data_IF_367542855667
#
_entry.id   IF_367542855667
#
_cell.length_a   1.000
_cell.length_b   1.000
_cell.length_c   1.000
_cell.angle_alpha   90.00
_cell.angle_beta   90.00
_cell.angle_gamma   90.00
#
_symmetry.space_group_name_H-M   'P 1'
#
loop_
_entity.id
_entity.type
_entity.pdbx_description
1 polymer ?
#
# COMPACT_ATOMS: atom_id res chain seq x y z
N UNK A 1 21.48 7.22 -7.47
CA UNK A 1 22.46 5.98 -7.46
C UNK A 1 24.13 5.98 -7.99
N UNK A 2 24.23 5.84 -9.47
CA UNK A 2 25.51 5.93 -10.09
C UNK A 2 26.48 7.19 -9.49
N UNK A 3 25.90 7.99 -8.83
CA UNK A 3 26.79 9.13 -8.06
C UNK A 3 26.88 8.70 -6.79
N UNK A 4 26.47 7.65 -5.98
CA UNK A 4 26.25 7.08 -4.82
C UNK A 4 27.83 5.75 -4.94
N UNK A 5 27.45 5.38 -6.39
CA UNK A 5 28.83 4.51 -6.03
C UNK A 5 29.99 4.97 -6.35
N UNK A 6 29.73 5.89 -7.11
CA UNK A 6 31.17 6.29 -7.32
C UNK A 6 31.56 6.72 -6.11
N UNK A 7 30.95 7.94 -5.41
CA UNK A 7 31.19 8.50 -4.31
C UNK A 7 31.53 7.19 -3.27
N UNK A 8 31.13 6.26 -3.33
CA UNK A 8 31.74 5.54 -2.46
C UNK A 8 32.99 4.40 -2.94
N UNK A 9 32.86 4.38 -4.35
CA UNK A 9 33.77 3.56 -4.81
C UNK A 9 35.47 4.26 -4.67
N UNK A 10 35.27 5.46 -5.02
CA UNK A 10 36.28 6.08 -5.02
C UNK A 10 37.26 6.43 -3.48
N UNK A 11 36.44 6.16 -2.38
CA UNK A 11 37.00 5.89 -1.11
C UNK A 11 37.77 4.87 -1.18
N UNK A 12 37.96 4.13 -1.68
CA UNK A 12 38.58 2.69 -1.80
C UNK A 12 39.97 2.73 -2.62
N UNK A 13 41.22 2.32 -2.28
CA UNK A 13 42.44 2.56 -2.97
C UNK A 13 42.21 0.93 -3.86
N UNK A 14 43.16 0.78 -4.88
CA UNK A 14 43.44 -0.69 -5.44
C UNK A 14 44.32 -1.56 -4.29
N UNK A 15 44.18 -2.86 -4.59
CA UNK A 15 44.46 -3.47 -3.77
C UNK A 15 44.97 -4.85 -4.38
N UNK A 16 46.94 -4.66 -3.93
CA UNK A 16 47.51 -6.01 -4.63
C UNK A 16 47.00 -7.54 -4.82
N UNK A 17 46.50 -8.11 -3.91
CA UNK A 17 46.15 -9.14 -3.79
C UNK A 17 44.27 -9.25 -4.51
N UNK A 18 43.69 -8.17 -4.24
CA UNK A 18 41.62 -8.28 -4.50
C UNK A 18 41.39 -7.15 -5.73
N UNK A 19 42.57 -6.24 -6.35
CA UNK A 19 42.23 -5.44 -7.49
C UNK A 19 41.39 -4.02 -7.24
N UNK A 20 40.42 -4.19 -7.53
CA UNK A 20 39.55 -3.06 -7.34
C UNK A 20 38.14 -3.99 -7.31
N UNK A 21 37.97 -5.03 -6.65
CA UNK A 21 36.97 -5.64 -5.93
C UNK A 21 36.13 -5.07 -4.51
N UNK A 22 37.29 -4.45 -3.68
CA UNK A 22 36.24 -3.96 -2.75
C UNK A 22 35.40 -2.89 -3.38
N UNK A 23 36.54 -1.82 -3.54
CA UNK A 23 35.80 -0.35 -4.39
C UNK A 23 34.37 -1.10 -5.02
N UNK A 24 33.93 -2.01 -5.98
CA UNK A 24 32.94 -1.98 -6.59
C UNK A 24 31.77 -2.94 -5.47
N UNK A 25 32.35 -3.99 -4.70
CA UNK A 25 31.59 -4.31 -3.17
C UNK A 25 30.69 -3.07 -3.07
N UNK A 26 32.03 -2.19 -2.19
CA UNK A 26 31.38 -0.90 -1.37
C UNK A 26 30.47 -0.21 -2.17
N UNK A 27 30.83 0.01 -3.30
CA UNK A 27 29.83 1.16 -4.54
C UNK A 27 28.63 0.38 -4.42
N UNK A 28 28.24 -0.88 -4.57
CA UNK A 28 26.84 -1.30 -4.83
C UNK A 28 26.34 -1.86 -2.77
N UNK A 29 27.09 -2.11 -2.01
CA UNK A 29 26.81 -1.60 -0.60
C UNK A 29 25.99 -0.26 -0.48
N UNK A 30 26.97 0.85 -1.04
CA UNK A 30 26.06 1.88 -0.59
C UNK A 30 24.61 1.70 -1.54
N UNK A 31 24.58 1.43 -2.71
CA UNK A 31 23.30 1.58 -3.22
C UNK A 31 22.46 0.69 -2.63
N UNK A 32 22.67 -0.75 -2.45
CA UNK A 32 21.71 -1.06 -1.05
C UNK A 32 21.18 -0.31 0.34
N UNK A 33 22.66 -0.03 0.72
CA UNK A 33 21.98 1.16 2.05
C UNK A 33 20.89 2.36 1.56
N UNK A 34 21.10 3.47 0.76
CA UNK A 34 21.03 3.72 0.54
C UNK A 34 19.52 3.64 -0.31
N UNK A 35 19.77 3.13 -0.88
CA UNK A 35 17.97 2.58 -1.92
C UNK A 35 17.26 1.82 -1.00
N UNK A 36 17.19 1.74 0.44
CA UNK A 36 16.48 1.18 1.60
C UNK A 36 15.82 2.29 2.25
N UNK A 37 15.71 3.29 2.30
CA UNK A 37 14.97 4.82 2.26
C UNK A 37 14.22 4.75 1.19
N UNK A 38 14.49 4.91 0.01
CA UNK A 38 13.65 5.10 -1.20
C UNK A 38 13.01 3.84 -1.50
N UNK A 39 13.05 2.92 -1.25
CA UNK A 39 11.99 1.81 -1.30
C UNK A 39 11.11 1.67 -0.38
N UNK A 40 11.37 1.94 1.05
CA UNK A 40 10.63 2.13 2.14
C UNK A 40 9.81 3.55 2.23
N UNK A 41 10.05 4.40 2.05
CA UNK A 41 9.43 5.67 2.36
C UNK A 41 8.15 6.20 1.62
N UNK A 42 8.57 5.64 -0.31
CA UNK A 42 7.13 5.83 -0.55
C UNK A 42 5.84 4.75 -0.30
N UNK A 43 6.38 3.82 0.70
CA UNK A 43 5.01 3.27 0.96
C UNK A 43 4.39 3.35 2.10
N UNK A 44 4.71 4.41 3.16
CA UNK A 44 4.74 5.38 3.97
C UNK A 44 3.36 6.54 3.64
N UNK A 45 2.17 5.66 3.57
CA UNK A 45 1.12 6.37 2.77
C UNK A 45 1.02 7.93 3.49
N UNK A 46 0.92 7.88 4.63
CA UNK A 46 0.25 9.05 5.67
C UNK A 46 1.46 10.07 5.29
N UNK A 47 2.83 9.54 5.09
CA UNK A 47 3.93 10.21 4.72
C UNK A 47 3.57 10.90 3.21
N UNK A 48 3.38 10.16 2.31
CA UNK A 48 3.34 10.56 1.02
C UNK A 48 2.06 11.39 0.67
N UNK A 49 0.87 11.53 1.58
CA UNK A 49 0.00 12.11 1.56
C UNK A 49 0.38 13.33 2.18
N UNK A 50 1.07 13.74 3.27
CA UNK A 50 1.73 14.89 3.64
C UNK A 50 2.18 15.59 2.85
N UNK A 51 3.26 14.83 2.25
CA UNK A 51 4.40 15.62 1.25
C UNK A 51 3.17 16.24 -0.04
N UNK A 52 1.75 15.79 -0.36
CA UNK A 52 1.28 15.77 -1.04
C UNK A 52 0.49 17.55 -1.09
N UNK A 53 0.23 17.52 -0.08
CA UNK A 53 -0.09 18.96 0.74
C UNK A 53 0.77 20.31 0.70
N UNK A 54 2.50 19.84 0.64
CA UNK A 54 3.09 20.93 0.19
C UNK A 54 3.28 21.30 -1.45
N UNK A 55 2.84 22.76 -1.65
CA UNK A 55 2.79 23.04 -3.16
C UNK A 55 4.41 23.09 -3.71
N UNK A 56 4.82 22.98 -2.80
CA UNK A 56 6.51 23.03 -3.76
C UNK A 56 6.96 21.47 -4.05
N UNK A 57 6.61 20.49 -3.10
CA UNK A 57 6.38 19.24 -3.58
C UNK A 57 6.20 18.42 -4.48
N UNK A 58 5.05 19.02 -4.59
CA UNK A 58 3.76 18.27 -5.71
C UNK A 58 4.41 18.87 -7.21
N UNK A 59 4.74 20.29 -6.91
CA UNK A 59 5.04 21.12 -8.08
C UNK A 59 6.48 20.82 -9.18
N UNK A 60 7.62 20.14 -7.57
CA UNK A 60 8.88 19.23 -8.22
C UNK A 60 8.89 17.93 -8.42
N UNK A 61 8.24 16.95 -7.77
CA UNK A 61 7.84 15.52 -7.70
C UNK A 61 6.81 15.04 -8.11
N UNK A 62 6.69 13.67 -8.75
CA UNK A 62 5.57 13.05 -9.10
C UNK A 62 5.00 12.34 -8.10
N UNK A 63 4.87 12.73 -6.64
CA UNK A 63 4.62 12.02 -5.36
C UNK A 63 3.37 11.27 -5.40
N UNK A 64 2.46 11.45 -7.07
CA UNK A 64 1.40 10.20 -7.23
C UNK A 64 2.16 8.85 -7.77
N UNK A 65 2.92 8.93 -8.12
CA UNK A 65 3.46 8.12 -8.92
C UNK A 65 4.38 6.98 -7.78
N UNK A 66 4.54 7.03 -6.36
CA UNK A 66 4.91 6.56 -5.38
C UNK A 66 5.11 5.26 -5.56
N UNK A 67 4.23 4.65 -5.59
CA UNK A 67 4.19 2.92 -5.97
C UNK A 67 5.31 2.40 -6.98
N UNK A 68 4.85 3.48 -8.72
CA UNK A 68 6.00 3.11 -8.98
C UNK A 68 7.62 3.18 -9.43
N UNK A 69 7.60 4.42 -8.30
CA UNK A 69 9.02 4.51 -7.85
C UNK A 69 9.57 3.86 -7.09
N UNK A 70 8.68 2.87 -6.33
CA UNK A 70 9.17 1.55 -5.06
C UNK A 70 9.20 0.51 -6.31
N UNK A 71 8.69 0.51 -6.93
CA UNK A 71 9.04 -0.96 -8.25
C UNK A 71 10.30 -0.55 -8.80
N UNK A 72 10.70 0.65 -9.28
CA UNK A 72 11.82 0.98 -9.33
C UNK A 72 13.07 0.68 -8.53
N UNK A 73 12.47 1.29 -7.25
CA UNK A 73 13.93 1.10 -6.48
C UNK A 73 14.13 -0.31 -5.69
N UNK A 74 13.15 -1.07 -6.01
CA UNK A 74 13.15 -2.76 -6.19
C UNK A 74 13.53 -3.51 -6.87
N UNK A 75 13.75 -2.54 -8.40
CA UNK A 75 14.79 -3.43 -8.92
C UNK A 75 16.22 -3.08 -8.90
N UNK A 76 16.36 -1.55 -8.91
CA UNK A 76 17.89 -1.24 -8.22
C UNK A 76 18.34 -2.11 -7.23
N UNK A 77 17.91 -2.23 -6.14
CA UNK A 77 17.90 -3.27 -4.68
C UNK A 77 18.79 -4.07 -5.07
N UNK A 78 17.56 -4.94 -6.21
CA UNK A 78 17.76 -6.24 -6.75
C UNK A 78 19.04 -6.35 -8.12
N UNK A 79 19.60 -6.04 -8.14
CA UNK A 79 20.69 -4.76 -9.21
C UNK A 79 21.97 -4.78 -8.57
N UNK A 80 21.58 -4.21 -7.26
CA UNK A 80 22.90 -3.60 -6.21
C UNK A 80 23.22 -4.74 -5.49
N UNK A 81 22.06 -5.47 -5.22
CA UNK A 81 22.88 -6.82 -4.09
C UNK A 81 23.37 -7.81 -5.02
N UNK A 82 22.85 -8.51 -6.27
CA UNK A 82 24.11 -9.15 -7.12
C UNK A 82 25.16 -8.49 -7.07
N UNK A 83 25.08 -7.32 -7.71
CA UNK A 83 26.56 -6.77 -7.75
C UNK A 83 27.17 -6.98 -6.49
N UNK A 84 26.95 -6.56 -5.64
CA UNK A 84 27.58 -6.75 -4.23
C UNK A 84 27.96 -7.90 -4.14
N UNK A 85 26.92 -9.01 -4.27
CA UNK A 85 27.48 -10.34 -3.64
C UNK A 85 28.24 -11.02 -5.11
N UNK A 86 28.44 -10.41 -6.42
CA UNK A 86 29.44 -11.02 -7.62
C UNK A 86 30.79 -10.40 -6.80
N UNK A 87 30.81 -9.17 -6.46
CA UNK A 87 31.92 -8.51 -6.31
C UNK A 87 32.81 -9.53 -4.54
N UNK A 88 31.74 -9.79 -3.90
CA UNK A 88 32.61 -10.71 -2.79
C UNK A 88 33.01 -11.88 -3.28
N UNK A 89 32.04 -12.54 -4.09
CA UNK A 89 32.67 -14.11 -4.27
C UNK A 89 33.81 -13.95 -5.36
N UNK A 90 34.04 -12.64 -6.08
CA UNK A 90 35.80 -12.56 -6.71
C UNK A 90 36.53 -12.08 -5.55
N UNK A 91 36.17 -11.41 -4.34
CA UNK A 91 37.44 -11.28 -3.34
C UNK A 91 37.76 -12.60 -2.46
N UNK A 92 36.51 -13.32 -2.39
CA UNK A 92 36.83 -14.81 -1.62
C UNK A 92 37.64 -15.36 -2.50
N UNK A 93 37.20 -15.89 -4.15
CA UNK A 93 38.24 -16.39 -5.03
C UNK A 93 39.77 -15.81 -4.81
N UNK A 94 39.62 -14.46 -5.20
CA UNK A 94 41.21 -14.14 -4.92
C UNK A 94 42.34 -14.39 -4.01
N UNK A 95 41.36 -14.08 -2.61
CA UNK A 95 41.89 -13.54 -1.29
C UNK A 95 42.24 -15.72 -0.98
N UNK A 96 41.90 -16.56 -1.84
CA UNK A 96 42.23 -18.09 -1.73
C UNK A 96 42.68 -18.89 -2.77
N UNK A 97 43.48 -17.75 -3.94
CA UNK A 97 43.86 -18.15 -5.34
C UNK A 97 45.33 -17.69 -4.98
N UNK A 98 45.31 -16.28 -4.65
CA UNK A 98 46.93 -15.49 -4.77
C UNK A 98 47.62 -15.90 -4.01
N UNK A 99 49.13 -15.91 -4.37
CA UNK A 99 50.01 -16.31 -3.56
C UNK A 99 50.62 -15.59 -1.93
N UNK A 100 50.91 -16.62 -1.28
CA UNK A 100 50.84 -15.68 -0.02
C UNK A 100 51.75 -14.22 -0.21
N UNK A 101 52.94 -14.66 -0.61
CA UNK A 101 53.33 -13.09 -0.85
C UNK A 101 52.67 -11.83 -1.19
N UNK A 102 51.64 -11.95 -1.96
CA UNK A 102 51.05 -10.89 -2.83
C UNK A 102 49.93 -10.56 -1.59
N UNK A 103 49.32 -12.05 -0.74
CA UNK A 103 48.05 -11.69 0.00
C UNK A 103 48.90 -10.78 1.00
N UNK A 104 50.11 -11.22 1.67
CA UNK A 104 50.98 -10.38 2.64
C UNK A 104 50.92 -9.17 2.16
N UNK A 105 50.49 -7.97 1.32
CA UNK A 105 51.02 -6.76 0.91
C UNK A 105 49.72 -6.41 0.61
N UNK A 106 48.38 -6.93 0.85
CA UNK A 106 47.11 -6.36 0.84
C UNK A 106 46.98 -5.85 2.09
N UNK A 107 45.89 -4.75 2.37
CA UNK A 107 45.39 -4.09 2.54
C UNK A 107 44.04 -4.54 3.42
N UNK A 108 44.06 -5.90 3.30
CA UNK A 108 42.74 -6.24 3.51
C UNK A 108 43.55 -8.22 4.62
N UNK A 109 45.47 -8.18 4.75
CA UNK A 109 45.56 -9.03 5.28
C UNK A 109 44.88 -9.50 6.80
N UNK A 110 44.61 -8.75 6.97
CA UNK A 110 43.82 -8.85 8.32
C UNK A 110 42.40 -10.09 8.67
N UNK A 111 42.24 -9.96 7.29
CA UNK A 111 40.62 -11.06 7.27
C UNK A 111 41.79 -12.26 6.95
N UNK A 112 42.63 -12.67 7.06
CA UNK A 112 43.05 -14.14 6.98
C UNK A 112 42.09 -15.00 7.50
N UNK A 113 41.38 -15.50 8.10
CA UNK A 113 40.04 -16.51 8.08
C UNK A 113 39.42 -16.55 6.66
N UNK A 114 39.28 -15.53 5.34
CA UNK A 114 38.93 -15.45 4.82
C UNK A 114 39.18 -16.59 3.38
N UNK A 115 40.73 -16.77 3.98
CA UNK A 115 41.37 -17.46 3.20
C UNK A 115 41.59 -18.68 3.88
N UNK A 116 42.06 -18.68 5.02
CA UNK A 116 42.50 -20.09 5.89
C UNK A 116 40.97 -20.34 6.52
N UNK A 117 40.45 -20.31 6.61
CA UNK A 117 38.95 -21.34 7.01
C UNK A 117 38.54 -22.06 6.07
N UNK A 118 38.18 -22.83 6.59
CA UNK A 118 37.43 -24.03 5.62
C UNK A 118 36.02 -23.76 5.22
N UNK A 119 35.54 -23.54 4.00
CA UNK A 119 34.09 -22.92 3.77
C UNK A 119 32.65 -22.75 4.84
N UNK A 120 32.76 -23.77 5.60
CA UNK A 120 31.72 -24.31 6.39
C UNK A 120 31.58 -23.42 7.67
N UNK A 121 32.98 -23.17 8.10
CA UNK A 121 33.14 -22.22 9.09
C UNK A 121 32.81 -20.67 8.36
N UNK A 122 33.54 -20.57 7.34
CA UNK A 122 33.02 -19.37 6.61
C UNK A 122 32.06 -18.52 6.34
N UNK A 123 30.77 -19.72 6.34
CA UNK A 123 30.03 -19.52 5.62
C UNK A 123 28.85 -19.36 7.07
N UNK A 124 29.36 -19.34 8.22
CA UNK A 124 29.00 -18.70 9.32
C UNK A 124 29.00 -17.72 10.03
N UNK A 125 30.19 -17.18 9.58
CA UNK A 125 30.96 -15.80 9.81
C UNK A 125 29.24 -14.43 9.47
N UNK A 126 29.11 -13.68 9.75
CA UNK A 126 28.06 -12.93 9.90
C UNK A 126 27.62 -12.23 8.93
N UNK A 127 28.44 -11.81 7.61
CA UNK A 127 28.46 -11.37 6.76
C UNK A 127 28.24 -12.03 5.75
N UNK A 128 28.15 -12.94 5.91
CA UNK A 128 28.02 -14.58 4.95
C UNK A 128 26.55 -15.16 4.95
N UNK A 129 26.33 -15.28 6.45
CA UNK A 129 25.24 -16.01 6.47
C UNK A 129 24.06 -15.27 6.28
N UNK A 130 24.17 -13.67 6.66
CA UNK A 130 22.86 -13.17 6.57
C UNK A 130 22.98 -12.70 5.36
N UNK A 131 23.80 -12.16 4.33
CA UNK A 131 24.04 -11.44 2.64
C UNK A 131 23.34 -12.92 1.88
N UNK A 132 23.84 -14.37 2.59
CA UNK A 132 22.52 -15.25 1.68
C UNK A 132 21.23 -15.44 2.16
N UNK A 133 20.52 -15.16 3.37
CA UNK A 133 19.48 -15.21 3.95
C UNK A 133 19.02 -14.09 3.03
N UNK A 134 19.51 -12.95 3.28
CA UNK A 134 18.93 -11.32 2.58
C UNK A 134 18.18 -12.00 0.75
N UNK A 135 19.57 -12.64 0.51
CA UNK A 135 19.32 -13.17 -1.20
C UNK A 135 18.15 -14.03 -0.97
N UNK A 136 18.03 -14.97 -0.14
CA UNK A 136 17.02 -16.18 -0.31
C UNK A 136 15.36 -15.11 -0.07
N UNK A 137 15.77 -14.54 0.76
CA UNK A 137 14.36 -13.32 0.90
C UNK A 137 14.05 -12.46 -0.24
N UNK A 138 15.00 -12.12 -1.21
CA UNK A 138 14.44 -11.48 -2.52
C UNK A 138 14.47 -12.65 -3.23
N UNK A 139 14.75 -13.96 -3.74
CA UNK A 139 14.95 -14.44 -4.61
C UNK A 139 13.11 -15.21 -4.48
N UNK A 140 12.64 -15.46 -3.31
CA UNK A 140 11.55 -15.89 -2.74
C UNK A 140 10.34 -14.48 -3.27
N UNK A 141 10.91 -13.20 -2.73
CA UNK A 141 9.73 -12.02 -3.04
C UNK A 141 9.28 -11.79 -4.64
N UNK A 142 10.74 -11.43 -5.26
CA UNK A 142 11.24 -10.76 -6.38
C UNK A 142 10.15 -11.47 -7.40
N UNK A 143 10.07 -13.02 -7.88
CA UNK A 143 9.10 -13.25 -9.02
C UNK A 143 7.67 -12.84 -8.35
N UNK A 144 7.44 -13.23 -7.67
CA UNK A 144 5.97 -12.66 -6.99
C UNK A 144 5.63 -11.44 -7.17
N UNK A 145 6.55 -10.51 -7.40
CA UNK A 145 5.82 -9.43 -7.11
C UNK A 145 5.67 -9.01 -9.12
N UNK A 146 6.25 -9.76 -9.95
CA UNK A 146 5.87 -9.57 -11.40
C UNK A 146 3.92 -9.77 -11.66
N UNK A 147 3.76 -8.66 -12.28
CA UNK A 147 2.48 -8.61 -12.73
C UNK A 147 1.80 -9.46 -13.22
N UNK A 148 2.10 -10.22 -13.56
CA UNK A 148 1.40 -11.77 -14.61
C UNK A 148 1.04 -12.10 -13.18
N UNK A 149 1.95 -12.74 -11.86
CA UNK A 149 1.88 -13.51 -11.08
C UNK A 149 1.04 -13.25 -9.82
N UNK A 150 1.24 -11.56 -10.07
CA UNK A 150 0.33 -10.75 -8.69
C UNK A 150 -1.18 -11.16 -9.07
N UNK A 151 -1.66 -10.83 -10.27
CA UNK A 151 -2.93 -10.92 -10.38
C UNK A 151 -3.60 -11.56 -10.36
N UNK A 152 -3.06 -12.83 -10.39
CA UNK A 152 -3.30 -14.70 -10.17
C UNK A 152 -3.48 -15.28 -8.97
N UNK A 153 -2.60 -14.75 -8.09
CA UNK A 153 -2.27 -14.75 -6.54
C UNK A 153 -1.64 -14.19 -5.26
N UNK A 154 -2.73 -12.89 -5.57
CA UNK A 154 -2.22 -11.37 -4.66
C UNK A 154 -2.15 -11.99 -3.04
N UNK A 155 -2.77 -12.92 -2.38
CA UNK A 155 -2.14 -13.49 -1.24
C UNK A 155 -0.72 -13.96 -0.99
N UNK A 156 -0.23 -15.01 -1.94
CA UNK A 156 0.88 -15.78 -2.36
C UNK A 156 1.70 -14.30 -2.52
N UNK A 157 1.63 -13.90 -3.15
CA UNK A 157 2.59 -12.40 -3.25
C UNK A 157 2.63 -11.02 -2.38
N UNK A 158 1.48 -11.01 -1.16
CA UNK A 158 1.51 -10.38 -0.39
C UNK A 158 2.21 -10.94 1.16
N UNK A 159 2.18 -12.40 1.32
CA UNK A 159 2.92 -13.28 2.13
C UNK A 159 4.41 -13.20 2.01
N UNK A 160 4.71 -13.61 0.94
CA UNK A 160 5.93 -13.37 0.48
C UNK A 160 6.77 -11.87 0.49
N UNK A 161 5.90 -11.30 -0.30
CA UNK A 161 6.15 -9.58 0.56
C UNK A 161 6.70 -9.38 1.43
N UNK A 162 6.68 -9.64 2.64
CA UNK A 162 6.74 -9.43 3.86
C UNK A 162 8.04 -9.90 4.68
N UNK A 163 8.63 -10.67 3.39
CA UNK A 163 9.78 -11.29 3.50
C UNK A 163 10.87 -9.94 3.75
N UNK A 164 10.32 -8.50 3.27
CA UNK A 164 10.93 -7.32 3.58
C UNK A 164 11.22 -7.28 4.76
N UNK A 165 10.44 -7.57 5.85
CA UNK A 165 11.16 -7.61 7.45
C UNK A 165 12.09 -8.06 8.01
N UNK A 166 12.39 -9.67 7.87
CA UNK A 166 13.61 -9.99 8.21
C UNK A 166 15.13 -9.49 7.12
N UNK A 167 14.46 -9.62 5.80
CA UNK A 167 15.61 -8.20 5.37
C UNK A 167 16.34 -7.32 5.49
N UNK A 168 15.39 -6.63 5.66
CA UNK A 168 15.74 -5.23 6.55
C UNK A 168 16.43 -4.98 8.16
N UNK A 169 15.80 -6.60 8.59
CA UNK A 169 16.42 -6.47 10.00
C UNK A 169 18.21 -7.11 9.95
N UNK A 170 18.28 -7.86 9.12
CA UNK A 170 19.62 -8.71 8.40
C UNK A 170 20.68 -7.28 7.69
N UNK A 171 19.77 -6.62 6.72
CA UNK A 171 20.49 -5.41 6.47
C UNK A 171 21.19 -4.63 7.64
N UNK A 172 20.48 -4.41 8.43
CA UNK A 172 21.15 -3.43 9.97
C UNK A 172 21.68 -4.21 10.22
N UNK A 173 22.31 -5.46 10.37
CA UNK A 173 23.32 -6.03 11.31
C UNK A 173 24.07 -6.73 10.33
N UNK A 174 23.89 -7.00 8.84
CA UNK A 174 25.01 -7.42 7.82
C UNK A 174 26.56 -6.73 8.22
N UNK A 175 26.57 -5.28 8.31
CA UNK A 175 27.76 -4.74 8.65
C UNK A 175 28.41 -4.80 9.93
N UNK A 176 27.82 -5.19 10.30
CA UNK A 176 28.56 -4.79 11.92
C UNK A 176 29.77 -5.49 12.37
N UNK A 177 30.16 -6.94 11.46
CA UNK A 177 31.16 -7.50 12.19
C UNK A 177 32.85 -6.59 10.95
N UNK A 178 32.72 -5.19 10.42
CA UNK A 178 33.30 -4.18 9.94
C UNK A 178 34.69 -4.86 9.10
N UNK A 179 34.58 -5.85 8.52
CA UNK A 179 35.12 -6.51 7.39
C UNK A 179 36.06 -5.35 6.64
N UNK A 180 35.66 -4.64 6.03
CA UNK A 180 35.78 -3.36 4.96
C UNK A 180 36.00 -1.78 5.53
N UNK A 181 34.73 -1.46 6.61
CA UNK A 181 34.53 -0.39 6.86
C UNK A 181 33.96 -0.42 7.93
N UNK A 182 33.70 0.83 8.49
CA UNK A 182 32.88 0.98 9.86
C UNK A 182 31.12 0.94 9.26
N UNK A 183 30.47 0.19 10.16
CA UNK A 183 28.89 0.17 9.58
C UNK A 183 28.06 1.59 9.47
N UNK A 184 27.49 1.58 8.64
CA UNK A 184 26.96 2.81 8.17
C UNK A 184 25.35 2.61 7.71
N UNK A 185 24.63 1.51 8.08
CA UNK A 185 23.16 1.02 8.31
C UNK A 185 22.34 2.03 8.87
N UNK A 186 22.69 2.56 10.39
CA UNK A 186 22.21 3.24 11.09
C UNK A 186 21.92 4.79 10.83
N UNK A 187 22.37 5.00 9.32
CA UNK A 187 22.25 6.58 9.09
C UNK A 187 21.62 6.19 7.78
N UNK A 188 20.98 5.24 7.00
CA UNK A 188 20.29 4.72 5.71
C UNK A 188 18.87 3.77 6.17
N UNK A 189 18.97 3.28 7.15
CA UNK A 189 18.10 2.23 7.43
C UNK A 189 17.05 2.87 8.54
N UNK A 190 17.59 3.15 9.50
CA UNK A 190 16.85 3.03 10.72
C UNK A 190 16.10 4.31 10.74
N UNK A 191 16.31 5.72 9.93
CA UNK A 191 14.96 6.94 9.24
C UNK A 191 14.28 6.09 8.88
N UNK A 192 14.38 5.30 8.02
CA UNK A 192 13.13 5.25 7.16
C UNK A 192 12.11 3.75 8.05
N UNK A 193 12.52 3.05 8.81
CA UNK A 193 11.74 2.24 9.65
C UNK A 193 11.11 2.99 10.63
N UNK A 194 11.84 4.15 11.45
CA UNK A 194 11.01 4.63 12.20
C UNK A 194 10.40 5.61 12.06
N UNK A 195 10.13 6.27 10.79
CA UNK A 195 9.00 6.82 9.70
C UNK A 195 7.87 5.85 9.95
N UNK A 196 8.28 4.36 9.54
CA UNK A 196 7.47 3.23 8.70
C UNK A 196 6.33 3.34 10.67
N UNK A 197 7.35 3.27 11.14
CA UNK A 197 6.93 2.45 12.66
C UNK A 197 6.00 3.64 13.19
N UNK A 198 6.70 4.96 13.13
CA UNK A 198 5.69 6.30 13.81
C UNK A 198 4.43 5.86 13.05
N UNK A 199 4.42 5.64 11.26
CA UNK A 199 3.25 5.87 10.88
C UNK A 199 2.07 4.67 10.87
N UNK A 200 2.72 3.49 11.00
CA UNK A 200 1.94 2.45 11.22
C UNK A 200 1.21 2.27 12.77
N UNK A 201 2.02 3.16 13.52
CA UNK A 201 1.53 4.01 15.12
C UNK A 201 0.59 4.51 14.72
N UNK A 202 1.02 5.14 14.20
CA UNK A 202 -0.71 6.67 14.00
C UNK A 202 -1.85 6.36 13.35
N UNK A 203 -1.23 5.16 12.15
CA UNK A 203 -2.58 4.28 11.24
C UNK A 203 -3.09 3.52 12.31
N UNK A 204 -2.78 2.84 13.29
CA UNK A 204 -3.38 1.73 14.15
C UNK A 204 -4.10 2.57 15.02
N UNK A 205 -3.87 3.50 15.96
CA UNK A 205 -4.32 4.62 16.69
C UNK A 205 -5.26 5.65 16.27
N UNK A 206 -5.01 6.32 14.85
CA UNK A 206 -5.96 7.77 14.51
C UNK A 206 -6.50 7.49 13.35
N UNK A 207 -6.59 6.29 11.93
CA UNK A 207 -6.68 6.44 10.93
C UNK A 207 -7.59 4.93 10.91
N UNK A 208 -7.38 4.06 12.41
CA UNK A 208 -8.15 2.90 12.36
C UNK A 208 -9.76 3.44 12.42
N UNK A 209 -10.59 3.64 11.24
CA UNK A 209 -11.95 3.81 11.42
C UNK A 209 -12.88 3.35 12.77
N UNK A 210 -12.68 1.96 13.16
CA UNK A 210 -13.12 1.78 14.23
C UNK A 210 -14.03 0.31 14.04
N UNK A 211 -14.53 -0.23 14.93
CA UNK A 211 -15.89 -0.55 15.38
C UNK A 211 -17.22 0.01 14.91
N UNK A 212 -17.60 -0.15 13.97
CA UNK A 212 -19.16 0.07 13.59
C UNK A 212 -19.92 -1.19 13.55
N UNK A 213 -21.36 -1.08 13.49
CA UNK A 213 -22.67 -1.63 13.33
C UNK A 213 -23.23 -1.58 11.84
N UNK A 214 -23.24 -2.57 11.22
CA UNK A 214 -24.34 -2.92 10.01
C UNK A 214 -25.48 -2.25 10.74
N UNK A 215 -26.20 -1.22 9.71
CA UNK A 215 -27.56 -0.91 10.24
C UNK A 215 -28.45 -1.71 9.39
N UNK A 216 -28.28 -1.78 8.14
CA UNK A 216 -29.46 -2.33 7.25
C UNK A 216 -28.08 -3.11 5.51
N UNK A 217 -28.98 -4.01 5.55
CA UNK A 217 -27.93 -4.76 4.46
C UNK A 217 -29.20 -5.06 3.02
N UNK A 218 -28.95 -4.80 1.45
CA UNK A 218 -29.90 -5.18 0.88
C UNK A 218 -29.07 -6.08 0.07
N UNK A 219 -29.47 -7.08 -0.49
CA UNK A 219 -29.25 -8.09 -1.03
C UNK A 219 -29.63 -8.56 -2.47
N UNK A 220 -28.52 -8.45 -3.42
CA UNK A 220 -28.52 -8.66 -4.84
C UNK A 220 -28.02 -9.76 -5.38
N UNK A 221 -28.41 -10.46 -6.51
CA UNK A 221 -27.95 -11.73 -7.27
C UNK A 221 -26.27 -12.07 -6.88
N UNK A 222 -25.49 -10.96 -7.21
CA UNK A 222 -24.13 -10.87 -7.21
C UNK A 222 -23.53 -9.98 -6.48
N UNK A 223 -24.14 -9.33 -5.82
CA UNK A 223 -23.75 -8.34 -4.67
C UNK A 223 -24.25 -7.75 -3.56
N UNK A 224 -23.88 -7.46 -2.39
CA UNK A 224 -24.34 -6.91 -1.10
C UNK A 224 -23.78 -5.73 -1.32
N UNK A 225 -25.19 -4.93 -0.57
CA UNK A 225 -25.06 -3.50 -0.27
C UNK A 225 -25.41 -3.47 1.13
N UNK A 226 -24.11 -2.71 2.41
CA UNK A 226 -23.84 -2.46 3.52
C UNK A 226 -23.96 -1.09 3.50
N UNK A 227 -25.01 -0.99 4.51
CA UNK A 227 -24.72 0.46 4.95
C UNK A 227 -24.67 0.29 6.52
N UNK A 228 -23.69 0.81 6.87
CA UNK A 228 -23.43 1.47 8.43
C UNK A 228 -23.53 3.50 8.51
N UNK A 229 -23.89 3.15 10.09
CA UNK A 229 -23.29 4.15 11.02
C UNK A 229 -22.31 5.01 11.00
N UNK A 230 -21.83 6.13 10.50
CA UNK A 230 -20.77 6.75 10.28
C UNK A 230 -19.99 6.68 11.09
N UNK A 231 -18.69 6.11 11.32
CA UNK A 231 -17.97 6.25 12.91
C UNK A 231 -17.66 7.73 13.14
N UNK A 232 -17.10 8.00 14.84
CA UNK A 232 -16.94 9.01 14.92
C UNK A 232 -15.67 9.75 14.46
N UNK A 233 -14.61 9.04 13.99
CA UNK A 233 -13.96 9.01 13.56
C UNK A 233 -13.44 10.22 12.23
N UNK A 234 -14.62 9.51 11.26
CA UNK A 234 -14.93 9.92 9.87
C UNK A 234 -15.53 11.72 10.08
N UNK A 235 -16.31 12.09 11.09
CA UNK A 235 -16.64 13.51 11.08
C UNK A 235 -15.44 14.07 11.91
N UNK A 236 -14.89 14.69 12.85
CA UNK A 236 -13.60 14.47 13.09
C UNK A 236 -11.92 14.83 13.02
N UNK A 237 -12.16 13.73 12.75
CA UNK A 237 -10.31 13.64 12.38
C UNK A 237 -10.01 13.25 10.95
N UNK A 238 -10.87 12.87 9.99
CA UNK A 238 -10.50 12.28 8.60
C UNK A 238 -11.26 13.27 7.60
N UNK A 239 -10.90 13.99 6.98
CA UNK A 239 -11.83 14.75 6.10
C UNK A 239 -12.44 13.51 4.86
N UNK A 240 -13.44 12.69 4.90
CA UNK A 240 -13.58 11.65 4.14
C UNK A 240 -14.63 12.67 2.99
N UNK A 241 -13.85 12.32 1.68
CA UNK A 241 -13.62 13.29 0.37
C UNK A 241 -14.67 12.01 -0.32
N UNK A 242 -15.53 12.36 -1.80
CA UNK A 242 -16.33 11.62 -2.32
C UNK A 242 -15.09 10.78 -3.96
N UNK A 243 -15.31 9.56 -3.71
CA UNK A 243 -14.43 8.62 -4.33
C UNK A 243 -13.15 7.97 -3.28
N UNK A 244 -13.24 7.99 -2.05
CA UNK A 244 -12.11 7.43 -1.03
C UNK A 244 -12.95 6.17 -1.45
N UNK A 245 -11.99 5.27 -0.38
CA UNK A 245 -11.97 3.71 -0.43
C UNK A 245 -11.69 3.30 1.15
N UNK A 246 -12.11 2.53 2.15
CA UNK A 246 -12.11 1.87 3.16
C UNK A 246 -11.36 0.67 3.35
N UNK A 247 -10.79 0.10 4.28
CA UNK A 247 -10.27 -1.53 4.33
C UNK A 247 -11.44 -2.18 5.41
N UNK A 248 -11.76 -3.01 5.00
CA UNK A 248 -13.36 -3.54 6.02
C UNK A 248 -12.24 -5.17 6.50
N UNK A 249 -12.52 -5.36 7.71
CA UNK A 249 -12.42 -6.55 8.64
C UNK A 249 -14.17 -6.97 9.09
N UNK A 250 -13.81 -8.06 8.80
CA UNK A 250 -15.10 -9.10 9.74
C UNK A 250 -14.65 -10.69 10.43
N UNK A 251 -14.72 -10.09 11.40
CA UNK A 251 -14.00 -10.95 12.16
C UNK A 251 -14.80 -12.32 12.23
N UNK A 252 -16.20 -12.14 12.03
CA UNK A 252 -16.90 -13.67 11.93
C UNK A 252 -16.51 -14.48 10.57
N UNK A 253 -15.66 -13.71 9.92
CA UNK A 253 -15.15 -14.17 8.11
C UNK A 253 -13.69 -14.62 8.76
N UNK A 254 -12.89 -13.64 8.81
CA UNK A 254 -11.78 -13.71 8.80
C UNK A 254 -10.73 -12.84 10.36
N UNK A 255 -9.81 -12.91 11.05
CA UNK A 255 -9.66 -12.41 12.36
C UNK A 255 -8.85 -11.43 11.79
N UNK A 256 -8.15 -11.64 10.79
CA UNK A 256 -6.82 -10.97 9.90
C UNK A 256 -6.79 -10.26 9.01
N UNK A 257 -7.69 -10.43 8.04
CA UNK A 257 -7.78 -9.70 6.69
C UNK A 257 -8.86 -9.16 6.12
N UNK A 258 -8.15 -7.86 5.52
CA UNK A 258 -8.07 -6.46 5.66
C UNK A 258 -8.80 -6.45 3.70
N UNK A 259 -10.09 -6.30 3.41
CA UNK A 259 -10.18 -5.98 1.98
C UNK A 259 -10.71 -4.77 1.80
N UNK A 260 -10.12 -4.24 0.28
CA UNK A 260 -10.73 -2.21 0.41
C UNK A 260 -11.49 -2.57 -0.30
N UNK A 261 -12.72 -1.55 -0.13
CA UNK A 261 -13.73 -1.07 -1.14
C UNK A 261 -13.88 0.04 -0.43
N UNK A 262 -14.29 0.70 -2.02
CA UNK A 262 -14.61 2.00 -2.74
C UNK A 262 -16.39 2.41 -1.66
N UNK A 263 -15.92 3.58 -1.01
CA UNK A 263 -17.11 4.21 -0.39
C UNK A 263 -18.24 4.49 -1.55
N UNK A 264 -19.53 4.00 -1.28
CA UNK A 264 -20.38 4.32 -1.93
C UNK A 264 -21.41 5.61 -2.05
N UNK A 265 -21.27 5.80 -0.54
CA UNK A 265 -22.10 6.93 -0.09
C UNK A 265 -21.04 8.36 -0.04
N UNK A 266 -21.82 9.58 -0.31
CA UNK A 266 -21.54 10.61 -0.15
C UNK A 266 -20.96 11.14 1.09
N UNK A 267 -19.78 12.15 1.37
CA UNK A 267 -19.64 12.86 2.82
C UNK A 267 -20.16 13.38 3.28
N UNK A 268 -21.72 13.90 3.07
CA UNK A 268 -22.74 15.01 3.36
C UNK A 268 -23.61 13.86 4.14
N UNK A 269 -23.72 12.52 3.26
CA UNK A 269 -24.95 11.99 4.18
C UNK A 269 -24.50 10.92 5.94
N UNK A 270 -25.92 10.44 6.37
CA UNK A 270 -25.80 10.34 7.95
C UNK A 270 -25.28 8.65 8.19
N UNK A 271 -25.08 8.30 6.81
CA UNK A 271 -24.50 6.54 6.98
C UNK A 271 -23.23 6.38 6.09
N UNK A 272 -22.63 5.61 6.27
CA UNK A 272 -21.54 5.07 5.29
C UNK A 272 -21.92 3.66 4.44
N UNK A 273 -22.12 3.78 3.31
CA UNK A 273 -21.91 2.47 2.17
C UNK A 273 -21.39 2.14 1.36
N UNK A 274 -21.36 0.67 1.41
CA UNK A 274 -20.26 -0.22 0.39
C UNK A 274 -20.93 -0.99 -0.20
N UNK A 275 -20.81 -1.24 -1.59
CA UNK A 275 -21.36 -2.05 -2.06
C UNK A 275 -20.25 -3.31 -3.01
N UNK A 276 -20.65 -4.77 -2.41
CA UNK A 276 -19.17 -5.80 -2.62
C UNK A 276 -20.05 -6.46 -3.17
N UNK A 277 -18.78 -7.20 -4.33
CA UNK A 277 -19.45 -7.82 -5.12
C UNK A 277 -19.02 -9.44 -4.78
N UNK A 278 -19.83 -10.13 -5.40
CA UNK A 278 -18.71 -11.56 -4.54
C UNK A 278 -17.74 -12.53 -5.30
N UNK A 279 -16.85 -11.62 -5.64
CA UNK A 279 -15.85 -11.81 -6.68
C UNK A 279 -15.15 -13.02 -6.08
N UNK A 280 -14.65 -13.03 -4.71
CA UNK A 280 -13.08 -14.61 -4.25
C UNK A 280 -13.90 -14.61 -2.54
N UNK A 281 -13.43 -15.59 -2.22
CA UNK A 281 -13.51 -16.19 -0.92
C UNK A 281 -13.84 -15.55 0.33
N UNK A 282 -13.84 -14.36 0.53
CA UNK A 282 -13.74 -13.78 1.53
C UNK A 282 -14.96 -13.48 1.30
N UNK A 283 -15.12 -12.71 0.61
CA UNK A 283 -16.75 -12.15 -0.42
C UNK A 283 -17.87 -12.93 -0.38
N UNK A 284 -17.61 -13.94 -1.06
CA UNK A 284 -18.66 -14.91 -0.92
C UNK A 284 -19.17 -15.41 0.53
N UNK A 285 -18.11 -15.38 1.79
CA UNK A 285 -18.28 -16.39 2.77
C UNK A 285 -19.30 -14.88 3.30
N UNK A 286 -18.59 -13.71 3.50
CA UNK A 286 -19.44 -12.79 3.75
C UNK A 286 -21.08 -12.17 3.44
N UNK A 287 -21.17 -12.51 1.73
CA UNK A 287 -22.66 -12.65 0.95
C UNK A 287 -22.92 -13.71 2.00
N UNK A 288 -22.65 -14.75 1.64
CA UNK A 288 -23.37 -16.04 2.48
C UNK A 288 -23.64 -16.07 3.66
N UNK A 289 -22.58 -15.26 4.52
CA UNK A 289 -23.05 -15.21 6.17
C UNK A 289 -24.44 -13.85 6.28
N UNK A 290 -24.15 -12.88 5.98
CA UNK A 290 -24.73 -11.51 5.69
C UNK A 290 -26.22 -12.43 5.12
N UNK A 291 -26.23 -13.21 4.18
CA UNK A 291 -27.81 -13.66 3.78
C UNK A 291 -28.57 -14.45 4.58
N UNK A 292 -27.67 -15.45 5.28
CA UNK A 292 -28.08 -16.08 5.92
C UNK A 292 -28.65 -15.87 7.68
N UNK A 293 -28.08 -14.29 7.49
CA UNK A 293 -28.67 -13.66 8.71
C UNK A 293 -29.82 -12.89 8.90
N UNK A 294 -29.86 -12.35 7.53
CA UNK A 294 -31.11 -11.83 6.74
C UNK A 294 -32.37 -12.46 6.97
N UNK A 295 -32.20 -13.50 6.25
CA UNK A 295 -33.06 -14.84 5.76
C UNK A 295 -33.97 -15.05 7.60
N UNK A 296 -32.59 -15.56 8.58
CA UNK A 296 -33.15 -15.77 10.00
C UNK A 296 -33.94 -14.62 10.47
N UNK A 297 -33.12 -13.56 10.44
CA UNK A 297 -33.77 -11.97 10.78
C UNK A 297 -35.37 -11.43 10.76
N UNK A 298 -35.59 -12.06 9.09
CA UNK A 298 -36.84 -12.10 8.67
C UNK A 298 -37.72 -12.87 9.00
N UNK A 299 -37.24 -14.13 9.46
CA UNK A 299 -38.11 -15.27 10.27
C UNK A 299 -38.99 -14.79 11.32
N UNK A 300 -37.68 -14.22 11.91
CA UNK A 300 -37.95 -13.87 13.39
C UNK A 300 -38.80 -12.77 13.65
N UNK A 301 -38.81 -11.67 12.66
CA UNK A 301 -40.08 -10.56 12.62
C UNK A 301 -40.87 -10.58 13.24
N UNK A 302 -41.76 -12.44 12.36
CA UNK A 302 -43.19 -12.89 12.25
C UNK A 302 -43.54 -13.29 13.51
N UNK A 303 -42.93 -13.37 14.78
CA UNK A 303 -42.56 -14.06 16.36
C UNK A 303 -42.96 -13.13 17.16
N UNK A 304 -42.12 -12.05 17.21
CA UNK A 304 -41.84 -11.32 18.69
C UNK A 304 -41.84 -9.76 18.61
N UNK A 305 -42.80 -8.81 18.93
CA UNK A 305 -42.64 -7.29 18.84
C UNK A 305 -42.33 -6.57 19.88
N UNK A 306 -41.73 -7.35 20.70
CA UNK A 306 -41.43 -6.62 22.36
C UNK A 306 -40.09 -6.32 22.56
N UNK A 307 -38.57 -6.97 21.56
CA UNK A 307 -37.53 -6.93 22.32
C UNK A 307 -36.40 -5.44 21.49
N UNK A 308 -36.07 -4.93 22.31
CA UNK A 308 -34.92 -3.44 21.80
C UNK A 308 -33.83 -4.03 20.69
N UNK A 309 -34.26 -4.24 19.38
CA UNK A 309 -33.68 -4.95 17.92
C UNK A 309 -32.04 -4.27 17.80
N UNK A 310 -31.47 -5.44 18.65
CA UNK A 310 -29.71 -5.25 18.76
C UNK A 310 -29.40 -5.82 17.46
N UNK A 311 -28.53 -5.09 16.11
CA UNK A 311 -28.79 -5.04 14.60
C UNK A 311 -28.29 -6.97 14.99
N UNK A 312 -28.89 -7.68 13.92
CA UNK A 312 -28.65 -9.09 13.57
C UNK A 312 -27.12 -9.56 13.07
N UNK A 313 -26.79 -8.42 12.45
CA UNK A 313 -25.62 -8.46 11.54
C UNK A 313 -24.34 -8.17 12.48
N UNK A 314 -22.88 -9.23 12.10
CA UNK A 314 -21.88 -8.91 13.02
C UNK A 314 -20.99 -7.82 12.86
N UNK A 315 -20.47 -7.52 14.02
CA UNK A 315 -19.10 -6.50 14.10
C UNK A 315 -18.55 -6.51 12.89
N UNK A 316 -18.66 -4.99 12.40
CA UNK A 316 -17.75 -4.76 10.50
C UNK A 316 -16.28 -3.63 11.26
N UNK A 317 -15.19 -3.79 11.10
CA UNK A 317 -13.86 -2.69 11.64
C UNK A 317 -13.77 -2.34 10.19
N UNK A 318 -13.12 -0.53 10.29
CA UNK A 318 -12.58 0.26 8.93
C UNK A 318 -11.45 0.22 9.29
N UNK A 319 -11.06 0.64 8.33
CA UNK A 319 -9.75 1.67 8.62
C UNK A 319 -9.64 2.17 7.46
N UNK A 320 -9.40 3.69 7.74
CA UNK A 320 -9.42 4.62 6.81
C UNK A 320 -10.31 5.66 7.07
N UNK A 321 -11.07 6.88 5.91
CA UNK A 321 -11.28 6.79 4.42
C UNK A 321 -9.06 6.74 4.09
N UNK A 322 -9.35 6.13 2.73
CA UNK A 322 -8.10 6.53 1.72
C UNK A 322 -8.37 6.84 0.27
N UNK A 323 -7.75 8.33 0.45
CA UNK A 323 -7.21 8.71 -0.94
C UNK A 323 -7.42 8.23 -2.09
N UNK A 324 -8.07 8.29 -3.16
CA UNK A 324 -8.03 7.54 -4.48
C UNK A 324 -7.96 8.45 -5.59
N UNK A 325 -7.38 8.11 -7.08
CA UNK A 325 -7.19 9.41 -8.04
C UNK A 325 -8.56 9.76 -8.62
N UNK A 326 -9.78 9.10 -8.62
CA UNK A 326 -10.89 10.08 -8.51
C UNK A 326 -11.32 10.99 -8.12
N UNK A 327 -10.78 11.46 -6.96
CA UNK A 327 -10.75 12.76 -6.47
C UNK A 327 -10.78 14.02 -6.68
N UNK A 328 -9.69 14.14 -8.03
CA UNK A 328 -9.27 15.33 -8.55
C UNK A 328 -10.28 15.51 -9.51
N UNK A 329 -11.65 14.90 -9.69
CA UNK A 329 -12.61 15.11 -10.23
C UNK A 329 -13.01 16.77 -10.50
N UNK A 330 -12.63 17.44 -9.23
CA UNK A 330 -13.18 19.14 -8.97
C UNK A 330 -11.99 20.27 -9.65
N UNK A 331 -10.93 19.79 -10.28
CA UNK A 331 -10.07 20.80 -10.85
C UNK A 331 -10.35 20.76 -12.27
N UNK A 332 -11.25 20.07 -13.10
CA UNK A 332 -11.71 20.25 -14.08
C UNK A 332 -13.33 20.88 -14.62
N UNK A 333 -13.24 21.46 -15.73
CA UNK A 333 -14.14 21.82 -15.93
C UNK A 333 -15.49 20.81 -16.60
N UNK A 334 -14.90 20.02 -17.44
CA UNK A 334 -16.05 19.07 -17.96
C UNK A 334 -15.41 17.37 -17.28
N UNK A 335 -16.01 16.38 -16.82
CA UNK A 335 -15.36 15.37 -16.74
C UNK A 335 -16.10 14.46 -17.25
N UNK A 336 -15.53 12.77 -17.79
CA UNK A 336 -16.28 11.82 -18.36
C UNK A 336 -15.81 10.89 -17.18
N UNK A 337 -16.81 10.20 -16.71
CA UNK A 337 -16.91 9.16 -15.55
C UNK A 337 -17.62 8.36 -16.10
N UNK A 338 -16.10 7.08 -16.43
CA UNK A 338 -17.03 5.79 -17.10
C UNK A 338 -16.88 4.41 -16.20
N UNK A 339 -17.81 3.84 -15.35
CA UNK A 339 -17.69 3.17 -14.39
C UNK A 339 -18.21 1.49 -15.42
N UNK A 340 -17.44 0.85 -14.94
CA UNK A 340 -18.03 -0.97 -15.66
C UNK A 340 -18.17 -1.37 -14.36
N UNK A 341 -19.25 -2.45 -14.09
CA UNK A 341 -20.12 -2.99 -12.95
C UNK A 341 -20.27 -2.35 -11.85
N UNK A 342 -19.48 -3.32 -10.73
CA UNK A 342 -19.01 -2.56 -9.90
C UNK A 342 -18.25 -1.81 -9.15
N UNK A 343 -17.53 -1.34 -10.42
CA UNK A 343 -16.76 0.04 -10.64
C UNK A 343 -17.10 1.25 -10.77
N UNK A 344 -18.67 1.56 -10.92
CA UNK A 344 -19.47 2.80 -10.55
C UNK A 344 -19.32 3.26 -9.30
N UNK A 345 -18.67 2.76 -8.33
CA UNK A 345 -18.85 3.01 -6.95
C UNK A 345 -18.38 4.12 -6.41
N UNK A 346 -16.86 4.41 -7.00
CA UNK A 346 -16.33 6.02 -6.15
C UNK A 346 -16.94 7.16 -7.13
N UNK A 347 -17.75 6.67 -8.28
CA UNK A 347 -18.58 8.19 -9.10
C UNK A 347 -20.15 7.80 -8.49
N UNK A 348 -20.73 6.89 -8.33
CA UNK A 348 -22.01 6.99 -7.03
C UNK A 348 -21.66 7.97 -5.66
N UNK A 349 -20.43 7.84 -5.34
CA UNK A 349 -20.39 8.85 -4.45
C UNK A 349 -20.20 10.62 -4.62
N UNK A 350 -19.17 10.78 -5.75
CA UNK A 350 -18.98 11.75 -6.26
C UNK A 350 -20.21 12.42 -6.67
N UNK A 351 -21.24 11.66 -7.65
CA UNK A 351 -22.54 12.55 -8.16
C UNK A 351 -23.34 13.13 -7.09
N UNK A 352 -23.70 11.60 -5.80
CA UNK A 352 -24.23 11.95 -4.40
C UNK A 352 -23.55 13.34 -4.11
N UNK A 353 -22.32 13.52 -3.65
CA UNK A 353 -22.02 14.63 -3.29
C UNK A 353 -22.40 15.78 -3.70
N UNK A 354 -22.23 15.43 -5.32
CA UNK A 354 -22.63 17.12 -5.95
C UNK A 354 -23.81 17.48 -6.03
N UNK A 355 -24.83 16.18 -5.82
CA UNK A 355 -26.31 16.40 -5.68
C UNK A 355 -26.42 17.14 -4.32
N UNK A 356 -25.80 16.92 -2.85
CA UNK A 356 -25.50 17.37 -1.94
C UNK A 356 -25.01 19.21 -2.11
N UNK A 357 -24.43 19.19 -2.74
CA UNK A 357 -23.70 20.66 -3.01
C UNK A 357 -24.81 21.42 -3.38
N UNK A 358 -25.08 20.90 -4.67
CA UNK A 358 -26.57 21.66 -5.55
C UNK A 358 -27.29 21.88 -4.81
N UNK A 359 -28.15 20.99 -4.24
CA UNK A 359 -29.12 21.20 -3.05
C UNK A 359 -28.70 22.58 -2.13
N UNK A 360 -27.62 22.03 -1.39
CA UNK A 360 -27.21 23.45 -0.52
C UNK A 360 -26.74 25.02 -0.97
N UNK A 361 -26.12 24.75 -2.57
CA UNK A 361 -26.35 26.09 -2.93
C UNK A 361 -27.60 26.43 -3.54
N UNK A 362 -28.49 25.61 -3.54
CA UNK A 362 -29.87 25.93 -4.01
C UNK A 362 -30.48 27.21 -3.15
N UNK A 363 -30.89 28.12 -3.75
CA UNK A 363 -31.93 29.24 -3.13
C UNK A 363 -33.14 28.59 -2.81
N UNK A 364 -33.75 28.83 -1.12
CA UNK A 364 -34.96 28.55 -1.54
C UNK A 364 -36.04 29.30 -1.74
N UNK A 365 -35.86 30.17 -1.89
CA UNK A 365 -37.04 31.07 -2.39
C UNK A 365 -37.46 31.27 -4.08
N UNK A 366 -36.38 30.66 -4.76
CA UNK A 366 -36.10 31.16 -6.22
C UNK A 366 -35.47 30.20 -7.21
N UNK A 367 -35.29 28.96 -6.38
CA UNK A 367 -34.60 27.55 -6.92
C UNK A 367 -33.57 27.98 -7.69
N UNK A 368 -32.61 29.27 -7.85
CA UNK A 368 -31.76 29.02 -8.80
C UNK A 368 -30.57 28.54 -7.49
N UNK A 369 -29.21 28.13 -8.75
CA UNK A 369 -28.44 27.52 -7.50
C UNK A 369 -27.39 28.24 -7.93
N UNK A 370 -26.49 28.49 -6.62
CA UNK A 370 -25.00 29.57 -6.86
C UNK A 370 -23.93 28.83 -6.88
N UNK A 371 -23.72 28.50 -6.97
CA UNK A 371 -22.25 27.43 -6.97
C UNK A 371 -20.70 28.66 -6.62
N UNK A 372 -19.70 28.32 -5.92
CA UNK A 372 -18.81 29.46 -5.37
C UNK A 372 -17.85 29.17 -6.51
N UNK A 373 -17.16 30.56 -6.43
CA UNK A 373 -16.82 30.92 -7.91
C UNK A 373 -15.09 29.66 -8.03
N UNK A 374 -14.53 29.13 -6.96
CA UNK A 374 -14.00 28.02 -6.56
C UNK A 374 -14.57 26.75 -7.46
N UNK A 375 -15.95 26.43 -7.56
CA UNK A 375 -16.12 25.47 -8.27
C UNK A 375 -16.12 25.41 -9.61
N UNK A 376 -15.26 24.80 -10.41
CA UNK A 376 -14.70 24.90 -12.05
C UNK A 376 -15.80 24.15 -12.85
N UNK A 377 -16.11 22.62 -12.11
CA UNK A 377 -16.60 21.68 -12.60
C UNK A 377 -18.42 22.31 -13.18
N UNK A 378 -18.31 22.24 -14.94
CA UNK A 378 -19.79 22.74 -15.44
C UNK A 378 -20.28 21.29 -15.99
N UNK A 379 -20.06 20.46 -16.34
CA UNK A 379 -20.55 19.16 -16.77
C UNK A 379 -19.86 18.15 -16.56
N UNK A 380 -20.63 16.92 -16.30
CA UNK A 380 -20.02 15.64 -16.39
C UNK A 380 -21.24 14.54 -16.96
N UNK A 381 -20.12 13.53 -18.09
CA UNK A 381 -20.76 12.79 -18.55
C UNK A 381 -20.40 11.24 -18.04
N UNK A 382 -21.71 10.96 -17.16
CA UNK A 382 -21.35 9.24 -16.85
C UNK A 382 -21.73 8.50 -17.99
N UNK A 383 -20.87 7.38 -18.07
CA UNK A 383 -21.41 6.17 -18.69
C UNK A 383 -21.07 4.86 -17.69
N UNK A 384 -22.20 4.47 -16.96
CA UNK A 384 -22.32 3.14 -16.40
C UNK A 384 -22.61 2.03 -17.40
N UNK A 385 -21.43 1.05 -17.63
CA UNK A 385 -22.09 -0.15 -18.47
C UNK A 385 -21.64 -1.64 -17.35
N UNK A 386 -22.49 -1.76 -17.64
CA UNK A 386 -22.91 -3.24 -16.38
C UNK A 386 -23.37 -4.15 -17.67
N UNK A 387 -23.15 -5.90 -17.32
CA UNK A 387 -23.55 -7.13 -18.05
C UNK A 387 -24.62 -7.23 -17.33
N UNK A 388 -25.17 -6.75 -16.34
CA UNK A 388 -25.75 -7.55 -15.57
C UNK A 388 -27.17 -6.20 -15.30
N UNK A 389 -29.11 -6.03 -15.47
CA UNK A 389 -29.60 -5.24 -15.38
C UNK A 389 -29.70 -5.10 -13.92
N UNK A 390 -29.45 -5.89 -13.07
CA UNK A 390 -30.04 -6.11 -11.71
C UNK A 390 -28.75 -4.87 -10.71
N UNK A 391 -27.75 -4.70 -11.47
CA UNK A 391 -26.87 -3.86 -10.70
C UNK A 391 -27.36 -1.98 -11.18
N UNK A 392 -28.43 -2.10 -11.92
CA UNK A 392 -28.34 -0.49 -12.31
C UNK A 392 -29.58 -0.57 -10.71
N UNK A 393 -29.93 -0.88 -10.45
CA UNK A 393 -31.17 -1.04 -8.85
C UNK A 393 -30.78 -0.68 -7.98
N UNK A 394 -28.59 -1.06 -8.20
CA UNK A 394 -28.21 -0.05 -6.55
C UNK A 394 -28.02 1.72 -6.29
N UNK A 395 -28.15 1.96 -7.50
CA UNK A 395 -27.98 3.72 -7.45
C UNK A 395 -29.28 3.90 -8.40
N UNK A 396 -30.44 3.53 -8.81
CA UNK A 396 -31.73 3.83 -9.29
C UNK A 396 -32.24 5.31 -8.89
N UNK A 397 -32.66 5.21 -7.54
CA UNK A 397 -32.88 6.48 -6.60
C UNK A 397 -32.03 7.97 -6.89
N UNK A 398 -30.77 7.32 -6.64
CA UNK A 398 -29.92 8.50 -7.13
C UNK A 398 -29.67 8.69 -8.53
N UNK A 399 -30.04 8.06 -9.34
CA UNK A 399 -29.90 8.47 -10.67
C UNK A 399 -31.33 8.64 -11.02
N UNK A 400 -32.36 8.36 -10.71
CA UNK A 400 -33.32 9.22 -10.92
C UNK A 400 -33.43 11.03 -9.99
N UNK A 401 -32.78 10.79 -8.84
CA UNK A 401 -32.93 12.14 -8.63
C UNK A 401 -31.76 12.94 -9.27
N UNK A 402 -31.09 12.09 -10.00
CA UNK A 402 -29.89 13.28 -10.92
C UNK A 402 -30.59 13.64 -11.97
N UNK A 403 -31.35 12.34 -12.79
CA UNK A 403 -32.36 13.19 -14.12
C UNK A 403 -33.52 13.88 -14.04
N UNK A 404 -33.97 13.91 -12.10
CA UNK A 404 -34.68 15.24 -12.39
C UNK A 404 -33.99 16.67 -11.83
N UNK A 405 -32.48 16.79 -11.92
CA UNK A 405 -31.94 17.70 -11.53
C UNK A 405 -31.53 18.42 -12.68
N UNK A 406 -31.04 17.71 -13.59
CA UNK A 406 -30.76 17.90 -15.52
C UNK A 406 -31.21 18.70 -16.03
#
# INVERSE_FOLDING_TARGET
>A
MVAVFIAKASRFAFDPAVGNCPRIAKGFAEICLVNTMFVLLPMCRNFVTGLRTLPVVVNHLPIDHHIEFHKICGVVLLVASLGHTAAWLAIVIYVRTVPLAVWEQSRYHHLAFVRDENLLLFALRVPIWTGVAMLLCAAVAAPLCLEKIRRGKFNLFWVSHMLFIPFLVLMAFHGFARWVAAPQAHYWVLPPILIYLIEKRYRMTQVFGGQTKIAHVQLSKEAVAIFMRKPKSFRKRQRFLPGMYVFVNVPAISKFEWHPFTISSAPEDKFISLHIQKSGDWTRALYNNLQQLHKQHAASRVEDQCSPVTSPYPTIFLDGPIGAPAQDYSRYREVVLVGAGIGVTPFASILRSIMHQWESYRCPQCGHVRFPPSFQLRKIYFYWVTREQQALTWFTNTMNQLSEMD
#
